data_IF_025486317745
#
_entry.id   IF_025486317745
#
_cell.length_a   1.000
_cell.length_b   1.000
_cell.length_c   1.000
_cell.angle_alpha   90.00
_cell.angle_beta   90.00
_cell.angle_gamma   90.00
#
_symmetry.space_group_name_H-M   'P 1'
#
loop_
_entity.id
_entity.type
_entity.pdbx_description
1 polymer ?
#
# COMPACT_ATOMS: atom_id res chain seq x y z
N UNK A 1 9.90 -20.30 7.61
CA UNK A 1 9.63 -20.05 5.85
C UNK A 1 11.15 -20.28 5.24
N UNK A 2 10.30 -21.40 4.55
CA UNK A 2 11.81 -22.74 4.24
C UNK A 2 11.92 -22.07 2.34
N UNK A 3 12.71 -21.94 2.19
CA UNK A 3 13.61 -21.79 0.80
C UNK A 3 12.94 -22.38 -0.34
N UNK A 4 12.66 -21.96 -1.28
CA UNK A 4 12.69 -21.79 -2.51
C UNK A 4 14.38 -21.93 -3.06
N UNK A 5 14.66 -23.08 -2.56
CA UNK A 5 15.77 -23.36 -3.60
C UNK A 5 15.77 -24.53 -4.70
N UNK A 6 15.60 -24.63 -5.90
CA UNK A 6 15.54 -25.58 -6.92
C UNK A 6 16.06 -26.48 -6.90
N UNK A 7 16.12 -27.65 -6.11
CA UNK A 7 17.15 -28.61 -5.94
C UNK A 7 15.77 -30.14 -5.95
N UNK A 8 15.84 -30.62 -6.89
CA UNK A 8 14.99 -31.83 -6.89
C UNK A 8 14.91 -32.23 -5.72
N UNK A 9 15.88 -32.43 -5.02
CA UNK A 9 15.99 -33.40 -3.60
C UNK A 9 14.91 -32.89 -2.33
N UNK A 10 15.35 -31.43 -2.37
CA UNK A 10 14.37 -30.94 -1.58
C UNK A 10 12.55 -31.09 -1.24
N UNK A 11 12.17 -31.77 -2.64
CA UNK A 11 10.86 -31.76 -2.60
C UNK A 11 10.00 -33.51 -1.75
N UNK A 12 11.11 -34.12 -2.15
CA UNK A 12 10.86 -35.26 -1.66
C UNK A 12 10.60 -35.30 -0.41
N UNK A 13 11.53 -34.79 0.77
CA UNK A 13 11.40 -34.57 1.89
C UNK A 13 10.62 -33.53 2.16
N UNK A 14 9.84 -32.66 1.48
CA UNK A 14 8.84 -31.70 1.77
C UNK A 14 7.48 -32.14 2.53
N UNK A 15 7.40 -31.27 3.18
CA UNK A 15 6.52 -31.40 4.03
C UNK A 15 5.06 -30.64 3.50
N UNK A 16 5.47 -29.10 3.40
CA UNK A 16 4.30 -28.50 2.83
C UNK A 16 5.62 -26.76 1.74
N UNK A 17 4.66 -27.33 0.76
CA UNK A 17 5.26 -25.63 -0.24
C UNK A 17 4.18 -24.35 0.09
N UNK A 18 4.91 -23.26 0.61
CA UNK A 18 3.86 -21.74 0.42
C UNK A 18 4.20 -21.34 -0.61
N UNK A 19 3.14 -21.37 -1.69
CA UNK A 19 2.94 -20.26 -2.81
C UNK A 19 1.95 -19.08 -2.69
N UNK A 20 2.00 -18.29 -3.81
CA UNK A 20 0.90 -17.58 -3.88
C UNK A 20 -0.39 -17.71 -4.77
N UNK A 21 -1.27 -17.34 -4.96
CA UNK A 21 -2.85 -18.10 -5.78
C UNK A 21 -2.75 -17.26 -6.86
N UNK A 22 -1.50 -17.21 -7.45
CA UNK A 22 -1.50 -17.14 -9.47
C UNK A 22 -1.88 -18.51 -9.93
N UNK A 23 -1.99 -18.85 -11.28
CA UNK A 23 -2.74 -19.95 -11.88
C UNK A 23 -1.38 -20.44 -12.68
N UNK A 24 -0.31 -20.11 -12.42
CA UNK A 24 1.02 -20.84 -12.71
C UNK A 24 1.46 -21.15 -11.33
N UNK A 25 1.19 -21.14 -9.84
CA UNK A 25 1.67 -21.26 -9.08
C UNK A 25 1.12 -22.33 -8.30
N UNK A 26 -0.37 -22.37 -8.26
CA UNK A 26 -1.27 -22.74 -7.29
C UNK A 26 -2.53 -23.11 -8.30
N UNK A 27 -2.47 -23.40 -9.57
CA UNK A 27 -2.96 -24.37 -10.74
C UNK A 27 -2.84 -25.60 -10.26
N UNK A 28 -4.16 -26.52 -10.46
CA UNK A 28 -4.84 -27.93 -10.44
C UNK A 28 -4.26 -28.07 -12.16
N UNK A 29 -3.42 -28.02 -12.60
CA UNK A 29 -3.21 -28.27 -14.37
C UNK A 29 -1.91 -28.60 -14.30
N UNK A 30 -1.00 -27.24 -14.65
CA UNK A 30 -0.04 -26.67 -15.01
C UNK A 30 0.96 -25.89 -13.97
N UNK A 31 -0.15 -26.08 -12.94
CA UNK A 31 0.81 -25.16 -11.72
C UNK A 31 1.96 -26.20 -10.81
N UNK A 32 2.69 -24.97 -10.38
CA UNK A 32 3.86 -25.68 -9.69
C UNK A 32 3.79 -26.32 -8.58
N UNK A 33 2.01 -25.78 -7.78
CA UNK A 33 1.97 -26.83 -6.87
C UNK A 33 1.24 -28.19 -7.31
N UNK A 34 0.67 -28.51 -8.24
CA UNK A 34 0.44 -29.46 -8.91
C UNK A 34 2.18 -30.46 -9.32
N UNK A 35 2.64 -29.81 -9.96
CA UNK A 35 4.17 -30.48 -10.04
C UNK A 35 5.39 -30.77 -9.04
N UNK A 36 4.74 -30.38 -7.56
CA UNK A 36 5.24 -30.35 -6.25
C UNK A 36 4.13 -31.65 -5.89
N UNK A 37 2.66 -31.88 -6.22
CA UNK A 37 2.07 -33.07 -5.97
C UNK A 37 2.62 -34.13 -6.66
N UNK A 38 2.93 -34.25 -8.02
CA UNK A 38 3.97 -35.33 -8.87
C UNK A 38 4.77 -35.98 -8.01
N UNK A 39 5.66 -34.81 -7.54
CA UNK A 39 7.05 -35.41 -7.21
C UNK A 39 6.59 -36.17 -5.31
N UNK A 40 6.01 -35.79 -4.34
CA UNK A 40 5.29 -35.77 -3.08
C UNK A 40 3.90 -35.47 -3.16
N UNK A 41 3.07 -36.91 -3.39
CA UNK A 41 1.67 -36.41 -3.04
C UNK A 41 1.10 -36.25 -1.81
N UNK A 42 2.06 -36.83 -0.46
CA UNK A 42 1.74 -35.96 0.73
C UNK A 42 1.89 -34.49 1.05
N UNK A 43 3.05 -34.08 0.08
CA UNK A 43 2.88 -32.40 0.19
C UNK A 43 2.02 -31.54 0.49
N UNK A 44 1.72 -30.72 1.43
CA UNK A 44 0.81 -29.95 1.49
C UNK A 44 0.69 -28.49 1.03
N UNK A 45 -0.58 -28.12 0.31
CA UNK A 45 -0.24 -26.79 -0.19
C UNK A 45 -1.01 -25.70 0.55
N UNK A 46 0.44 -24.53 0.94
CA UNK A 46 -0.37 -23.59 1.75
C UNK A 46 -0.53 -21.95 0.69
N UNK A 47 -1.33 -21.62 1.02
CA UNK A 47 -1.27 -19.92 0.52
C UNK A 47 -0.78 -19.07 1.32
N UNK A 48 0.22 -18.34 0.14
CA UNK A 48 0.77 -17.27 0.94
C UNK A 48 -0.43 -15.80 1.32
N UNK A 49 -0.12 -15.95 2.84
CA UNK A 49 -0.95 -14.83 3.41
C UNK A 49 -0.56 -13.64 3.60
N UNK A 50 0.83 -13.49 3.08
CA UNK A 50 1.03 -11.92 2.78
C UNK A 50 0.66 -11.75 1.21
N UNK A 51 0.04 -12.66 0.27
CA UNK A 51 -0.16 -12.06 -1.24
C UNK A 51 -1.46 -12.04 -0.60
N UNK A 52 -2.79 -13.13 0.01
CA UNK A 52 -3.53 -13.14 0.42
C UNK A 52 -4.32 -11.29 1.35
N UNK A 53 -3.52 -10.97 2.53
CA UNK A 53 -3.76 -9.43 2.42
C UNK A 53 -3.34 -8.96 1.45
N UNK A 54 -2.52 -8.52 0.64
CA UNK A 54 -2.38 -7.66 -0.40
C UNK A 54 -3.79 -7.73 -1.70
N UNK A 55 -4.30 -8.95 -1.89
CA UNK A 55 -5.45 -9.13 -2.61
C UNK A 55 -6.53 -8.91 -1.72
N UNK A 56 -7.20 -8.61 -0.16
CA UNK A 56 -7.65 -8.22 0.18
C UNK A 56 -8.00 -6.35 0.55
N UNK A 57 -6.86 -6.31 0.62
CA UNK A 57 -6.72 -4.69 0.60
C UNK A 57 -6.70 -3.95 -0.77
N UNK A 58 -6.43 -4.55 -1.88
CA UNK A 58 -6.93 -4.69 -3.36
C UNK A 58 -8.27 -4.29 -3.75
N UNK A 59 -8.82 -4.92 -2.95
CA UNK A 59 -10.24 -5.24 -3.51
C UNK A 59 -10.98 -4.59 -2.30
N UNK A 60 -10.66 -4.22 -0.93
CA UNK A 60 -11.21 -3.35 -0.05
C UNK A 60 -11.30 -1.97 -0.87
N UNK A 61 -10.17 -1.48 -1.58
CA UNK A 61 -10.48 -0.07 -2.08
C UNK A 61 -10.81 0.11 -3.93
N UNK A 62 -11.60 -1.13 -4.09
CA UNK A 62 -11.89 -1.43 -5.63
C UNK A 62 -13.31 -2.26 -5.29
N UNK A 63 -14.28 -1.57 -4.81
CA UNK A 63 -15.53 -2.17 -4.82
C UNK A 63 -16.38 -2.77 -5.50
N UNK A 64 -16.54 -3.83 -5.69
CA UNK A 64 -17.07 -4.75 -7.08
C UNK A 64 -18.39 -4.99 -6.93
N UNK A 65 -19.50 -3.96 -7.15
CA UNK A 65 -20.88 -4.40 -7.26
C UNK A 65 -21.00 -4.89 -8.34
N UNK A 66 -21.70 -5.81 -8.57
CA UNK A 66 -22.05 -7.14 -10.23
C UNK A 66 -22.54 -6.17 -11.11
N UNK A 67 -22.58 -4.51 -10.58
CA UNK A 67 -22.83 -3.96 -12.18
C UNK A 67 -22.20 -2.61 -12.31
N UNK A 68 -21.21 -2.23 -11.03
CA UNK A 68 -20.31 -1.11 -11.15
C UNK A 68 -19.18 -0.99 -10.07
N UNK A 69 -18.20 -0.89 -10.87
CA UNK A 69 -17.16 -0.76 -9.66
C UNK A 69 -17.39 0.74 -8.99
N UNK A 70 -17.25 0.64 -7.83
CA UNK A 70 -17.58 2.02 -6.71
C UNK A 70 -16.13 1.38 -6.53
N UNK A 71 -15.45 2.95 -6.80
CA UNK A 71 -14.08 3.39 -6.30
C UNK A 71 -14.04 4.24 -5.08
N UNK A 72 -13.99 4.01 -3.93
CA UNK A 72 -13.52 5.23 -2.90
C UNK A 72 -12.31 6.22 -3.95
N UNK A 73 -13.33 7.35 -4.14
CA UNK A 73 -13.02 8.08 -5.01
C UNK A 73 -11.04 9.20 -4.38
N UNK A 74 -11.72 9.38 -3.67
CA UNK A 74 -10.39 10.15 -2.45
C UNK A 74 -9.16 9.45 -2.45
N UNK A 75 -9.62 8.35 -2.02
CA UNK A 75 -8.42 7.40 -1.84
C UNK A 75 -7.77 6.99 -3.05
N UNK A 76 -8.26 6.67 -4.29
CA UNK A 76 -8.06 6.76 -5.91
C UNK A 76 -7.19 7.41 -6.33
N UNK A 77 -7.67 8.86 -6.52
CA UNK A 77 -7.55 9.96 -7.15
C UNK A 77 -5.91 10.26 -6.14
N UNK A 78 -5.94 9.89 -4.51
CA UNK A 78 -4.86 10.44 -3.81
C UNK A 78 -3.54 9.35 -4.28
N UNK A 79 -3.88 7.90 -4.77
CA UNK A 79 -3.07 7.06 -5.25
C UNK A 79 -2.15 7.39 -6.05
N UNK A 80 -3.28 7.86 -7.46
CA UNK A 80 -2.60 7.85 -8.80
C UNK A 80 -2.04 9.22 -8.64
N UNK A 81 -2.16 10.06 -7.94
CA UNK A 81 -1.41 11.18 -8.02
C UNK A 81 -0.09 11.13 -7.41
N UNK A 82 0.29 10.05 -6.47
CA UNK A 82 1.34 9.45 -5.71
C UNK A 82 2.27 9.03 -7.50
N UNK A 83 1.33 7.93 -7.77
CA UNK A 83 2.10 7.17 -8.83
C UNK A 83 2.36 8.32 -10.07
N UNK A 84 1.43 9.01 -10.55
CA UNK A 84 1.56 10.15 -11.21
C UNK A 84 3.35 10.90 -11.25
N UNK A 85 3.49 11.30 -9.42
CA UNK A 85 4.47 11.90 -9.00
C UNK A 85 5.92 11.02 -9.50
N UNK A 86 5.52 9.68 -8.97
CA UNK A 86 6.72 8.45 -8.90
C UNK A 86 7.13 8.45 -10.78
N UNK A 87 6.18 8.59 -11.05
CA UNK A 87 6.17 8.67 -13.02
C UNK A 87 7.30 9.76 -13.92
N UNK A 88 6.49 11.22 -13.34
CA UNK A 88 7.56 12.37 -13.18
C UNK A 88 8.64 12.29 -13.01
N UNK A 89 9.02 11.91 -11.65
CA UNK A 89 10.07 12.17 -11.62
C UNK A 89 11.18 10.90 -12.02
N UNK A 90 10.60 9.89 -12.59
CA UNK A 90 11.72 8.42 -12.80
C UNK A 90 11.55 8.16 -13.89
N UNK A 91 10.77 9.25 -15.00
CA UNK A 91 10.80 9.55 -16.33
C UNK A 91 11.72 10.43 -17.04
N UNK A 92 12.73 11.35 -16.30
CA UNK A 92 13.93 12.26 -16.64
C UNK A 92 14.71 11.86 -15.36
N UNK A 93 16.07 11.29 -15.57
CA UNK A 93 17.36 11.16 -14.88
C UNK A 93 17.61 12.66 -14.45
N UNK A 94 17.42 13.96 -15.08
CA UNK A 94 17.51 14.75 -14.69
C UNK A 94 17.14 15.36 -13.67
N UNK A 95 15.67 15.02 -13.48
CA UNK A 95 14.55 15.35 -12.56
C UNK A 95 15.02 14.81 -11.17
N UNK A 96 15.36 13.43 -11.45
CA UNK A 96 15.44 12.39 -10.16
C UNK A 96 17.44 13.21 -9.46
N UNK A 97 18.18 13.39 -10.29
CA UNK A 97 19.24 13.86 -9.96
C UNK A 97 19.11 15.01 -9.25
N UNK A 98 18.50 16.08 -9.89
CA UNK A 98 17.88 17.40 -9.59
C UNK A 98 17.03 17.67 -7.45
N UNK A 99 16.27 16.49 -8.05
CA UNK A 99 15.57 15.89 -6.91
C UNK A 99 16.56 16.04 -5.74
N UNK A 100 17.83 15.09 -5.99
CA UNK A 100 18.75 14.58 -4.66
C UNK A 100 19.54 15.08 -4.35
N UNK A 101 20.04 16.18 -5.58
CA UNK A 101 20.96 17.50 -4.61
C UNK A 101 19.79 18.39 -3.54
N UNK A 102 18.83 18.74 -4.09
CA UNK A 102 17.99 19.68 -2.97
C UNK A 102 17.96 18.99 -1.88
N UNK A 103 17.57 17.67 -2.00
CA UNK A 103 17.62 17.01 -0.76
C UNK A 103 19.11 17.00 -0.31
N UNK A 104 20.37 16.75 -0.51
CA UNK A 104 21.52 17.01 0.08
C UNK A 104 21.63 17.98 0.36
N UNK A 105 20.74 19.13 -0.21
CA UNK A 105 21.94 21.01 0.04
C UNK A 105 20.74 21.11 1.77
N UNK A 106 19.29 20.49 1.61
CA UNK A 106 18.56 20.99 2.30
C UNK A 106 18.81 20.11 3.98
N UNK A 107 19.99 19.14 3.73
CA UNK A 107 20.47 18.03 5.06
C UNK A 107 19.57 17.04 5.17
N UNK A 108 18.14 16.69 4.33
CA UNK A 108 17.20 15.75 4.49
C UNK A 108 17.58 14.20 3.43
N UNK A 109 17.74 13.23 4.67
CA UNK A 109 17.82 12.08 3.85
C UNK A 109 16.43 12.20 2.97
N UNK A 110 17.09 11.92 1.42
CA UNK A 110 16.55 11.39 0.26
C UNK A 110 15.61 10.32 0.80
N UNK A 111 14.53 10.04 0.63
CA UNK A 111 13.51 9.14 0.09
C UNK A 111 13.47 8.67 -1.41
N UNK A 112 14.13 7.59 -1.75
CA UNK A 112 13.80 7.21 -2.99
C UNK A 112 12.30 6.88 -2.99
N UNK A 113 11.68 7.16 -3.97
CA UNK A 113 10.11 7.29 -4.28
C UNK A 113 9.80 6.46 -4.85
N UNK A 114 8.92 5.15 -4.56
CA UNK A 114 9.07 3.62 -5.23
C UNK A 114 7.69 3.84 -5.92
N UNK A 115 7.80 3.24 -7.00
CA UNK A 115 6.37 2.57 -7.73
C UNK A 115 5.04 1.99 -6.82
N UNK A 116 4.02 2.60 -6.64
CA UNK A 116 2.64 2.43 -6.25
C UNK A 116 2.59 0.93 -6.90
N UNK A 117 3.48 -0.36 -6.64
CA UNK A 117 2.89 -1.79 -7.04
C UNK A 117 1.56 -2.11 -6.63
N UNK A 118 0.76 -2.63 -7.49
CA UNK A 118 -0.49 -3.52 -7.01
C UNK A 118 -0.29 -5.09 -6.51
N UNK A 119 0.87 -5.20 -6.75
CA UNK A 119 1.28 -6.78 -6.16
C UNK A 119 1.62 -6.31 -4.75
N UNK A 120 2.35 -5.22 -4.34
CA UNK A 120 2.56 -5.07 -3.60
C UNK A 120 2.31 -3.56 -2.43
N UNK A 121 1.02 -3.65 -2.29
CA UNK A 121 -0.13 -2.41 -1.69
C UNK A 121 0.97 -1.88 -0.33
N UNK A 122 1.35 -2.71 0.35
CA UNK A 122 1.81 -2.22 2.21
C UNK A 122 3.12 -1.49 1.58
N UNK A 123 4.05 -1.45 0.41
CA UNK A 123 4.83 -0.73 -0.12
C UNK A 123 4.68 0.65 -0.37
N UNK A 124 3.43 1.01 -0.37
CA UNK A 124 2.74 2.29 -0.65
C UNK A 124 3.25 3.22 0.13
N UNK A 125 3.74 3.49 1.56
CA UNK A 125 3.81 4.34 2.45
C UNK A 125 4.64 4.80 2.34
N UNK A 126 5.58 4.28 1.55
CA UNK A 126 7.55 4.50 1.01
C UNK A 126 7.08 5.69 0.72
N UNK A 127 6.41 5.21 -0.57
CA UNK A 127 5.83 6.32 -1.53
C UNK A 127 5.53 7.47 -1.39
N UNK A 128 4.15 7.62 -0.78
CA UNK A 128 3.50 8.24 -0.02
C UNK A 128 4.39 9.26 1.32
N UNK A 129 5.24 9.08 1.90
CA UNK A 129 6.12 9.18 2.64
C UNK A 129 7.32 10.33 2.24
N UNK A 130 7.69 9.50 1.02
CA UNK A 130 8.92 10.26 -0.26
C UNK A 130 8.26 11.57 -0.26
N UNK A 131 6.97 11.79 -1.04
CA UNK A 131 6.06 13.13 -1.05
C UNK A 131 6.18 13.93 -0.45
N UNK A 132 5.69 12.93 1.20
CA UNK A 132 5.52 14.06 1.85
C UNK A 132 6.69 14.84 2.03
N UNK A 133 8.04 14.09 2.30
CA UNK A 133 8.86 15.04 2.74
C UNK A 133 9.69 15.86 1.46
N UNK A 134 9.20 15.61 -0.04
CA UNK A 134 9.26 16.43 -1.26
C UNK A 134 8.45 17.04 -1.69
N UNK A 135 6.88 17.66 -1.46
CA UNK A 135 6.35 18.34 -1.49
C UNK A 135 6.59 19.90 -1.67
N UNK A 136 7.22 20.25 -0.51
CA UNK A 136 7.50 22.07 -0.56
C UNK A 136 8.74 22.39 -1.69
N UNK A 137 8.68 21.49 -2.48
CA UNK A 137 10.75 21.68 -2.79
C UNK A 137 10.30 21.69 -4.16
N UNK A 138 9.87 21.18 -5.08
CA UNK A 138 9.08 20.92 -6.33
C UNK A 138 9.09 21.78 -7.09
N UNK A 139 9.73 22.65 -8.24
CA UNK A 139 9.52 23.57 -9.59
C UNK A 139 8.43 22.94 -10.27
N UNK A 140 7.73 21.98 -10.30
CA UNK A 140 6.64 21.80 -11.30
C UNK A 140 5.74 22.37 -10.72
N UNK A 141 4.76 23.18 -11.45
CA UNK A 141 3.57 24.04 -10.63
C UNK A 141 2.42 23.28 -11.16
N UNK A 142 2.35 22.38 -12.05
CA UNK A 142 0.91 21.31 -11.98
C UNK A 142 1.11 20.33 -11.48
N UNK A 143 2.16 19.98 -10.35
CA UNK A 143 2.70 18.82 -9.59
C UNK A 143 2.14 19.37 -8.20
N UNK A 144 2.89 20.46 -8.12
CA UNK A 144 2.60 21.43 -6.59
C UNK A 144 0.85 21.79 -6.77
N UNK A 145 0.66 21.93 -7.73
CA UNK A 145 -0.86 22.29 -7.37
C UNK A 145 -1.74 21.34 -6.83
N UNK A 146 -1.77 19.79 -7.63
CA UNK A 146 -2.22 18.74 -7.16
C UNK A 146 -1.53 18.38 -5.69
N UNK A 147 -0.49 18.91 -5.78
CA UNK A 147 0.05 18.15 -4.09
C UNK A 147 -0.92 19.23 -2.86
N UNK A 148 -1.33 20.45 -3.34
CA UNK A 148 -1.37 21.36 -2.41
C UNK A 148 -3.15 21.35 -2.23
N UNK A 149 -4.01 20.56 -3.08
CA UNK A 149 -5.02 20.42 -3.26
C UNK A 149 -5.35 19.77 -1.78
N UNK A 150 -6.68 20.25 -1.24
CA UNK A 150 -7.31 19.73 0.02
C UNK A 150 -7.76 18.28 0.35
N UNK A 151 -8.31 17.92 -0.92
CA UNK A 151 -8.46 16.25 -1.10
C UNK A 151 -6.64 15.28 -1.11
N UNK A 152 -6.00 16.04 -1.34
CA UNK A 152 -4.64 15.56 -1.72
C UNK A 152 -4.46 15.20 0.16
N UNK A 153 -4.14 16.45 0.48
CA UNK A 153 -3.38 16.62 1.81
C UNK A 153 -4.37 15.62 3.00
N UNK A 154 -5.83 15.80 2.89
CA UNK A 154 -6.63 14.90 3.86
C UNK A 154 -6.34 13.64 2.99
N UNK A 155 -5.65 12.84 1.62
CA UNK A 155 -6.21 12.13 1.69
C UNK A 155 -4.64 11.56 2.03
N UNK A 156 -3.65 12.15 2.14
CA UNK A 156 -1.82 11.97 2.90
C UNK A 156 -2.71 11.80 4.37
N UNK A 157 -3.35 12.40 5.36
CA UNK A 157 -3.34 12.14 6.52
C UNK A 157 -4.40 11.31 7.20
N UNK A 158 -5.28 10.33 6.29
CA UNK A 158 -6.02 9.25 6.34
C UNK A 158 -5.08 8.40 6.23
N UNK A 159 -4.64 8.13 4.73
CA UNK A 159 -3.70 6.89 4.46
C UNK A 159 -2.44 6.22 5.15
N UNK A 160 -1.85 7.91 5.44
CA UNK A 160 -0.62 7.25 5.74
C UNK A 160 -0.60 6.44 7.36
N UNK A 161 -1.17 6.66 8.81
CA UNK A 161 -1.87 5.70 9.30
C UNK A 161 -1.96 4.30 8.78
N UNK A 162 -3.29 4.28 8.10
CA UNK A 162 -3.48 3.17 7.58
C UNK A 162 -2.55 2.11 6.54
N UNK A 163 -1.68 2.73 5.99
CA UNK A 163 -0.51 2.44 5.39
C UNK A 163 0.30 1.71 5.95
N UNK A 164 0.85 2.26 7.18
CA UNK A 164 1.62 2.11 7.99
C UNK A 164 1.30 0.52 9.13
N UNK A 165 0.05 0.80 9.54
CA UNK A 165 -0.03 -0.40 10.09
C UNK A 165 -0.02 -1.92 9.49
N UNK A 166 -0.94 -1.80 7.95
CA UNK A 166 -0.76 -2.56 7.30
C UNK A 166 0.65 -3.18 6.29
N UNK A 167 1.85 -2.10 6.67
CA UNK A 167 3.37 -2.32 6.24
C UNK A 167 3.65 -3.42 7.37
N UNK A 168 3.19 -3.11 8.59
CA UNK A 168 3.92 -3.73 10.16
C UNK A 168 3.48 -5.41 10.13
N UNK A 169 2.35 -5.31 9.65
CA UNK A 169 1.56 -6.46 9.85
C UNK A 169 2.21 -7.55 8.15
N UNK A 170 2.20 -6.44 7.34
CA UNK A 170 2.64 -7.23 5.91
C UNK A 170 4.62 -8.07 5.83
N UNK A 171 5.12 -6.84 6.86
CA UNK A 171 6.27 -7.31 7.11
C UNK A 171 6.40 -8.35 8.42
N UNK A 172 5.64 -8.76 8.92
CA UNK A 172 5.49 -9.62 10.13
C UNK A 172 5.29 -10.66 9.70
N UNK A 173 3.89 -10.80 8.81
CA UNK A 173 3.64 -12.03 8.06
C UNK A 173 4.40 -12.65 7.07
N UNK A 174 5.61 -12.00 6.67
CA UNK A 174 6.79 -12.60 6.20
C UNK A 174 8.13 -12.90 6.53
N UNK A 175 8.15 -12.79 8.40
CA UNK A 175 8.99 -13.07 8.88
C UNK A 175 9.13 -14.07 9.03
N UNK A 176 10.33 -15.10 8.79
CA UNK A 176 11.07 -16.83 8.54
C UNK A 176 10.37 -17.29 10.36
N UNK A 177 10.36 -16.69 11.59
CA UNK A 177 9.80 -17.15 12.59
C UNK A 177 8.66 -16.83 13.32
N UNK A 178 7.92 -16.56 12.66
CA UNK A 178 6.42 -16.05 12.61
C UNK A 178 5.77 -17.49 13.40
N UNK A 179 4.87 -17.26 14.26
CA UNK A 179 4.05 -18.24 14.66
C UNK A 179 2.56 -18.25 14.41
N UNK A 180 1.89 -19.06 13.94
CA UNK A 180 1.09 -18.74 13.49
C UNK A 180 -0.22 -18.16 14.67
N UNK A 181 -0.51 -18.30 15.61
CA UNK A 181 -1.40 -17.72 16.50
C UNK A 181 -1.05 -16.10 16.35
N UNK A 182 0.14 -15.79 16.82
CA UNK A 182 0.74 -13.99 16.55
C UNK A 182 0.30 -13.85 15.03
N UNK A 183 0.61 -14.52 13.79
CA UNK A 183 -0.03 -14.44 11.95
C UNK A 183 -1.62 -13.57 12.26
N UNK A 184 -2.55 -14.54 13.06
CA UNK A 184 -3.84 -14.46 13.33
C UNK A 184 -4.18 -13.38 14.29
N UNK A 185 -3.41 -13.66 15.30
CA UNK A 185 -3.61 -12.21 16.29
C UNK A 185 -3.03 -10.63 15.44
N UNK A 186 -2.13 -10.53 14.99
CA UNK A 186 -1.53 -9.64 14.12
C UNK A 186 -2.80 -9.07 13.11
N UNK A 187 -3.72 -9.95 12.18
CA UNK A 187 -4.46 -9.90 11.57
C UNK A 187 -5.53 -9.04 11.61
N UNK A 188 -6.05 -9.87 13.13
CA UNK A 188 -7.26 -9.82 13.98
C UNK A 188 -6.78 -8.06 14.47
N UNK A 189 -6.27 -7.95 15.34
CA UNK A 189 -5.57 -6.33 15.61
C UNK A 189 -5.49 -5.46 14.49
N UNK A 190 -5.36 -5.67 12.96
CA UNK A 190 -5.04 -4.97 11.97
C UNK A 190 -6.65 -4.61 11.43
N UNK A 191 -7.60 -5.40 11.48
CA UNK A 191 -8.75 -6.06 11.39
C UNK A 191 -9.59 -4.62 12.32
N UNK A 192 -9.18 -4.57 13.81
CA UNK A 192 -10.00 -3.42 14.79
C UNK A 192 -9.53 -2.33 14.31
N UNK A 193 -8.08 -2.26 14.52
CA UNK A 193 -7.68 -0.80 13.96
C UNK A 193 -8.13 0.12 12.77
N UNK A 194 -8.80 -0.90 11.77
CA UNK A 194 -9.15 -0.30 10.45
C UNK A 194 -10.94 -0.17 10.98
N UNK A 195 -11.30 -0.60 11.69
CA UNK A 195 -12.64 -0.34 12.39
C UNK A 195 -13.24 0.63 12.91
N UNK A 196 -11.65 1.12 14.02
CA UNK A 196 -11.71 2.48 15.05
C UNK A 196 -11.82 3.33 13.68
N UNK A 197 -11.40 3.37 12.76
CA UNK A 197 -11.18 4.53 11.94
C UNK A 197 -12.96 4.91 11.24
N UNK A 198 -14.04 4.39 11.85
CA UNK A 198 -15.02 4.14 11.49
C UNK A 198 -15.72 5.38 12.11
N UNK A 199 -14.94 5.44 13.46
CA UNK A 199 -15.33 6.44 15.08
C UNK A 199 -15.34 7.93 14.14
N UNK A 200 -16.63 8.98 14.43
CA UNK A 200 -16.80 9.90 14.10
C UNK A 200 -15.49 11.01 14.69
N UNK A 201 -14.81 10.77 15.85
CA UNK A 201 -13.72 11.50 16.67
C UNK A 201 -12.32 11.10 15.78
N UNK A 202 -12.42 10.03 15.69
CA UNK A 202 -11.34 10.14 14.67
C UNK A 202 -11.32 10.31 13.34
N UNK A 203 -12.40 10.90 12.37
CA UNK A 203 -12.64 11.63 11.15
C UNK A 203 -12.43 13.31 11.58
N UNK A 204 -12.79 13.83 12.83
CA UNK A 204 -12.43 15.23 13.59
C UNK A 204 -11.08 15.02 13.35
N UNK A 205 -10.24 14.10 14.55
CA UNK A 205 -8.97 14.68 14.05
C UNK A 205 -8.30 14.56 12.69
N UNK A 206 -8.62 13.62 12.38
CA UNK A 206 -8.31 13.46 10.53
C UNK A 206 -8.45 14.97 9.82
N UNK A 207 -9.68 15.70 10.27
CA UNK A 207 -10.17 15.96 9.69
C UNK A 207 -9.56 17.51 9.69
N UNK A 208 -9.28 18.12 10.99
CA UNK A 208 -8.51 19.23 11.83
C UNK A 208 -7.34 19.28 11.62
N UNK A 209 -6.73 18.18 11.58
CA UNK A 209 -5.21 18.14 11.58
C UNK A 209 -5.21 18.72 10.14
N UNK A 210 -5.78 18.49 8.95
CA UNK A 210 -5.88 18.47 7.90
C UNK A 210 -6.28 20.33 6.97
N UNK A 211 -7.05 20.46 8.51
CA UNK A 211 -7.11 22.13 7.98
C UNK A 211 -6.29 23.12 8.78
N UNK A 212 -5.23 22.72 9.75
CA UNK A 212 -4.07 23.28 10.11
C UNK A 212 -3.27 23.50 9.03
N UNK A 213 -2.82 22.22 8.47
CA UNK A 213 -2.11 21.92 7.28
C UNK A 213 -2.11 23.02 6.38
N UNK A 214 -3.90 23.06 5.87
CA UNK A 214 -4.28 24.02 5.14
C UNK A 214 -3.77 25.42 5.14
N UNK A 215 -4.08 26.10 6.82
CA UNK A 215 -4.33 27.35 7.09
C UNK A 215 -2.61 27.43 7.20
N UNK A 216 -1.48 26.96 7.57
CA UNK A 216 0.10 26.41 7.42
C UNK A 216 0.69 27.58 5.69
N UNK A 217 -0.32 26.36 4.76
CA UNK A 217 -0.19 26.61 3.44
C UNK A 217 -0.53 27.97 2.70
N UNK A 218 -1.67 28.14 3.14
CA UNK A 218 -2.64 28.98 2.41
C UNK A 218 -3.70 28.39 1.11
N UNK A 219 -3.59 26.71 1.66
CA UNK A 219 -4.85 26.08 0.83
C UNK A 219 -6.45 26.47 0.90
N UNK A 220 -6.68 26.32 0.11
CA UNK A 220 -8.37 26.57 0.30
C UNK A 220 -9.10 25.52 0.54
N UNK A 221 -10.17 25.94 1.81
CA UNK A 221 -10.52 24.46 2.47
C UNK A 221 -11.68 24.27 1.88
N UNK A 222 -12.24 23.43 1.34
CA UNK A 222 -13.89 23.41 0.75
C UNK A 222 -15.05 23.58 1.85
N UNK A 223 -16.19 24.75 1.70
CA UNK A 223 -16.90 24.76 2.32
C UNK A 223 -17.85 23.73 2.45
N UNK A 224 -18.07 23.39 3.91
CA UNK A 224 -19.41 22.52 3.91
C UNK A 224 -20.37 22.72 3.59
N UNK A 225 -20.92 22.17 2.19
CA UNK A 225 -21.86 22.01 1.66
C UNK A 225 -22.69 21.26 2.37
N UNK A 226 -24.09 21.85 3.27
CA UNK A 226 -25.00 21.45 4.22
C UNK A 226 -26.03 21.01 2.59
N UNK A 227 -25.83 19.53 2.88
CA UNK A 227 -27.07 19.14 2.51
C UNK A 227 -28.13 19.64 3.09
N UNK A 228 -29.52 20.46 1.81
CA UNK A 228 -30.60 20.69 1.94
C UNK A 228 -31.47 19.30 2.01
N UNK A 229 -31.78 18.49 3.53
CA UNK A 229 -32.61 17.83 3.28
C UNK A 229 -34.14 18.05 2.87
N UNK A 230 -33.91 17.74 0.98
CA UNK A 230 -34.90 17.72 0.46
C UNK A 230 -35.25 16.01 -0.17
#
# INVERSE_FOLDING_TARGET
MMLVTTNKCQLLYGIAVCFDGTSTLSGNINGVKMRCKEQNNEIMYVHCYFFCLNLTLVDAVREKNSKKVVKNRLVFNFLETIQFVHNYIESSSMRHSTLEKVAKEIGTTFLKLKSCSITRWACRVEAVKAVKNNSNKGKGIGISLQLQAFEFIFGMELMIPILNIILKVSSLLQSPKIDILFATQSVNSLKNLLNMRNIEEEFKIIFSNTEKICEVHKIGIPEEKKKSLN
#
